data_IF_803304788900
#
_entry.id   IF_803304788900
#
_cell.length_a   1.000
_cell.length_b   1.000
_cell.length_c   1.000
_cell.angle_alpha   90.00
_cell.angle_beta   90.00
_cell.angle_gamma   90.00
#
_symmetry.space_group_name_H-M   'P 1'
#
loop_
_entity.id
_entity.type
_entity.pdbx_description
1 polymer ?
#
# COMPACT_ATOMS: atom_id res chain seq x y z
N UNK A 1 29.70 -12.79 42.44
CA UNK A 1 29.34 -13.43 41.23
C UNK A 1 29.21 -11.70 40.78
N UNK A 2 29.90 -10.63 40.29
CA UNK A 2 29.56 -9.39 39.78
C UNK A 2 29.49 -9.32 38.57
N UNK A 3 28.04 -9.31 38.06
CA UNK A 3 27.74 -8.83 36.55
C UNK A 3 28.67 -8.01 35.98
N UNK A 4 29.53 -7.94 35.10
CA UNK A 4 29.79 -6.60 34.36
C UNK A 4 29.01 -6.11 33.51
N UNK A 5 28.59 -5.43 33.89
CA UNK A 5 27.38 -4.10 32.99
C UNK A 5 28.38 -3.82 31.71
N UNK A 6 28.23 -4.83 30.11
CA UNK A 6 29.15 -4.32 29.03
C UNK A 6 28.57 -3.06 28.70
N UNK A 7 29.32 -2.12 29.00
CA UNK A 7 29.34 -0.26 28.47
C UNK A 7 28.72 -0.99 26.63
N UNK A 8 28.30 -0.76 26.17
CA UNK A 8 27.56 -0.96 24.75
C UNK A 8 28.62 0.07 23.64
N UNK A 9 29.42 0.08 23.82
CA UNK A 9 30.07 1.57 22.95
C UNK A 9 29.95 1.89 22.02
N UNK A 10 29.50 3.02 21.48
CA UNK A 10 28.78 3.16 20.25
C UNK A 10 29.91 3.42 19.43
N UNK A 11 30.36 2.74 18.12
CA UNK A 11 31.12 2.93 17.72
C UNK A 11 31.64 4.20 16.85
N UNK A 12 32.70 4.73 17.77
CA UNK A 12 33.51 6.13 17.30
C UNK A 12 34.31 6.24 16.11
N UNK A 13 34.26 6.77 15.32
CA UNK A 13 34.92 7.02 13.69
C UNK A 13 36.45 7.73 14.43
N UNK A 14 37.31 7.52 13.59
CA UNK A 14 38.35 8.21 14.03
C UNK A 14 38.14 9.36 13.47
N UNK A 15 38.48 10.25 14.16
CA UNK A 15 38.58 12.39 14.06
C UNK A 15 39.95 12.32 13.03
N UNK A 16 40.01 13.91 12.95
CA UNK A 16 41.09 14.34 11.67
C UNK A 16 42.48 14.03 12.63
N UNK A 17 42.22 14.72 13.94
CA UNK A 17 43.49 14.59 14.42
C UNK A 17 44.23 13.23 14.98
N UNK A 18 43.03 11.91 15.65
CA UNK A 18 43.80 10.66 15.62
C UNK A 18 44.25 10.24 14.04
N UNK A 19 43.61 10.62 12.85
CA UNK A 19 44.15 9.94 11.54
C UNK A 19 45.55 10.90 11.64
N UNK A 20 45.92 11.69 11.67
CA UNK A 20 46.85 12.39 11.39
C UNK A 20 48.10 11.57 12.34
N UNK A 21 48.04 11.79 13.80
CA UNK A 21 49.08 10.73 14.54
C UNK A 21 49.12 9.54 14.26
N UNK A 22 47.84 8.67 13.96
CA UNK A 22 48.22 7.64 12.78
C UNK A 22 49.22 7.13 11.95
N UNK A 23 48.70 8.57 10.90
CA UNK A 23 49.86 8.60 9.86
C UNK A 23 51.38 8.75 10.41
N UNK A 24 51.46 9.71 11.62
CA UNK A 24 52.75 9.78 11.85
C UNK A 24 53.70 8.29 12.83
N UNK A 25 52.78 7.82 13.31
CA UNK A 25 53.26 6.77 14.05
C UNK A 25 53.64 5.67 13.14
N UNK A 26 52.59 5.48 11.86
CA UNK A 26 53.00 4.26 10.65
C UNK A 26 54.14 4.91 9.92
N UNK A 27 54.60 5.95 10.08
CA UNK A 27 55.81 6.53 9.56
C UNK A 27 57.08 6.34 10.41
N UNK A 28 57.06 6.25 11.65
CA UNK A 28 58.06 6.09 12.46
C UNK A 28 58.05 4.48 12.83
N UNK A 29 57.82 3.60 12.45
CA UNK A 29 57.61 1.97 11.95
C UNK A 29 56.78 0.92 13.01
N UNK A 30 55.94 2.29 13.73
CA UNK A 30 55.35 1.38 15.39
C UNK A 30 53.90 0.58 14.55
N UNK A 31 54.21 -0.69 15.60
CA UNK A 31 52.98 -1.52 15.11
C UNK A 31 51.61 -0.82 14.98
N UNK A 32 50.82 -1.30 14.53
CA UNK A 32 49.05 -1.31 14.60
C UNK A 32 48.30 -1.53 15.87
N UNK A 33 49.34 -2.46 17.06
CA UNK A 33 48.77 -2.61 18.31
C UNK A 33 49.17 -1.55 19.40
N UNK A 34 50.51 -0.92 18.82
CA UNK A 34 51.38 -0.22 20.03
C UNK A 34 50.58 1.30 19.47
N UNK A 35 49.94 1.74 18.12
CA UNK A 35 49.25 2.99 17.85
C UNK A 35 48.02 2.45 18.50
N UNK A 36 47.16 1.71 18.31
CA UNK A 36 45.96 1.39 19.05
C UNK A 36 46.18 1.79 20.40
N UNK A 37 46.87 1.47 21.09
CA UNK A 37 47.31 1.46 23.00
C UNK A 37 46.99 2.90 22.69
N UNK A 38 48.31 3.64 22.21
CA UNK A 38 47.96 5.47 21.98
C UNK A 38 47.14 5.99 22.15
N UNK A 39 46.32 5.25 20.80
CA UNK A 39 45.08 6.06 20.42
C UNK A 39 43.83 5.95 21.00
N UNK A 40 43.92 4.83 22.13
CA UNK A 40 43.20 4.67 23.32
C UNK A 40 41.68 3.72 21.94
N UNK A 41 42.36 2.78 20.77
CA UNK A 41 41.02 2.19 20.12
C UNK A 41 41.65 0.96 20.42
N UNK A 42 40.65 -0.02 19.41
CA UNK A 42 40.97 -1.48 19.07
C UNK A 42 41.88 -1.75 17.97
N UNK A 43 42.63 -2.63 18.50
CA UNK A 43 43.84 -2.94 17.26
C UNK A 43 43.01 -3.18 16.18
N UNK A 44 42.10 -4.06 16.01
CA UNK A 44 41.12 -4.19 14.82
C UNK A 44 40.78 -3.10 14.21
N UNK A 45 40.17 -2.02 14.89
CA UNK A 45 39.63 -0.67 14.50
C UNK A 45 40.79 -0.04 13.59
N UNK A 46 42.09 0.35 14.08
CA UNK A 46 43.14 0.49 13.21
C UNK A 46 43.62 0.11 12.31
N UNK A 47 43.39 -1.78 12.31
CA UNK A 47 43.70 -2.00 11.20
C UNK A 47 42.52 -2.36 10.11
N UNK A 48 41.72 -1.90 10.10
CA UNK A 48 39.94 -1.55 9.44
C UNK A 48 39.94 -0.79 9.23
N UNK A 49 41.03 1.09 9.73
CA UNK A 49 41.14 2.28 9.39
C UNK A 49 42.37 2.28 7.99
N UNK A 50 43.26 1.50 8.58
CA UNK A 50 44.79 1.30 7.70
C UNK A 50 44.19 0.93 6.25
N UNK A 51 43.74 -0.41 6.01
CA UNK A 51 43.50 -0.89 5.47
C UNK A 51 42.04 -0.62 4.05
N UNK A 52 40.91 -0.05 5.03
CA UNK A 52 39.87 0.63 4.23
C UNK A 52 40.28 1.75 3.50
N UNK A 53 41.44 2.87 4.38
CA UNK A 53 41.64 4.34 3.54
C UNK A 53 42.89 4.58 2.35
N UNK A 54 43.97 3.26 3.03
CA UNK A 54 45.34 3.57 2.70
C UNK A 54 45.71 3.42 1.15
N UNK A 55 46.46 4.05 0.29
CA UNK A 55 46.24 4.37 -1.12
C UNK A 55 47.62 3.43 -1.65
N UNK A 56 47.99 2.65 -2.51
CA UNK A 56 49.23 2.22 -3.03
C UNK A 56 50.39 1.50 -1.78
N UNK A 57 49.54 0.88 -0.92
CA UNK A 57 50.61 0.57 0.57
C UNK A 57 51.01 0.81 1.88
N UNK A 58 50.65 3.00 1.10
CA UNK A 58 50.49 3.71 2.58
C UNK A 58 49.50 4.61 3.14
N UNK A 59 49.66 4.69 4.11
CA UNK A 59 48.52 5.50 4.63
C UNK A 59 48.59 6.79 5.08
N UNK A 60 47.88 7.81 4.40
CA UNK A 60 47.79 9.23 4.21
C UNK A 60 46.76 9.55 5.46
N UNK A 61 46.94 10.87 5.86
CA UNK A 61 46.15 11.54 6.77
C UNK A 61 44.66 11.92 6.35
N UNK A 62 45.50 13.02 4.98
CA UNK A 62 44.40 13.90 4.59
C UNK A 62 42.92 13.06 3.39
N UNK A 63 43.89 12.02 2.80
CA UNK A 63 43.61 11.01 1.43
C UNK A 63 42.10 10.16 2.59
N UNK A 64 42.55 9.75 4.02
CA UNK A 64 41.73 9.19 4.65
C UNK A 64 40.89 9.58 5.07
N UNK A 65 40.71 11.17 5.73
CA UNK A 65 39.66 11.86 5.95
C UNK A 65 38.58 11.95 4.95
N UNK A 66 39.11 12.17 3.32
CA UNK A 66 38.55 12.42 2.79
C UNK A 66 37.58 11.18 2.13
N UNK A 67 38.74 10.41 1.68
CA UNK A 67 37.92 8.70 1.65
C UNK A 67 36.71 8.37 2.81
N UNK A 68 36.91 8.99 4.16
CA UNK A 68 36.18 8.65 5.27
C UNK A 68 34.79 9.85 5.07
N UNK A 69 34.64 10.93 4.50
CA UNK A 69 33.74 11.71 4.86
C UNK A 69 33.22 11.67 2.79
N UNK A 70 33.61 11.23 2.10
CA UNK A 70 32.72 10.70 0.93
C UNK A 70 32.12 9.77 1.09
N UNK A 71 32.97 8.19 1.19
CA UNK A 71 31.64 7.06 1.47
C UNK A 71 31.08 7.80 3.14
N UNK A 72 31.10 8.43 4.13
CA UNK A 72 29.97 8.77 4.46
C UNK A 72 29.24 10.04 4.11
N UNK A 73 29.13 10.90 3.11
CA UNK A 73 28.39 11.57 2.48
C UNK A 73 27.49 10.32 1.51
N UNK A 74 28.23 9.26 0.88
CA UNK A 74 27.43 8.62 -0.11
C UNK A 74 27.11 7.46 0.57
N UNK A 75 27.14 7.34 1.96
CA UNK A 75 26.35 6.33 2.86
C UNK A 75 25.24 6.75 3.11
N UNK A 76 25.04 8.51 3.16
CA UNK A 76 23.78 9.32 3.84
C UNK A 76 23.59 9.71 2.32
N UNK A 77 23.88 9.29 1.30
CA UNK A 77 22.97 9.50 -0.27
C UNK A 77 22.12 8.34 -0.16
N UNK A 78 20.55 8.38 -0.47
CA UNK A 78 19.49 8.02 0.33
C UNK A 78 18.70 7.36 -1.11
N UNK A 79 18.78 6.08 -1.04
CA UNK A 79 18.72 5.32 -1.61
C UNK A 79 19.58 4.22 -2.77
N UNK A 80 21.05 4.70 -2.42
CA UNK A 80 21.93 4.11 -2.84
C UNK A 80 21.90 2.30 -2.80
N UNK A 81 20.61 1.67 -1.27
CA UNK A 81 20.83 -0.07 -1.62
C UNK A 81 19.83 -0.03 -2.43
N UNK A 82 18.62 0.63 -2.82
CA UNK A 82 18.16 0.18 -4.26
C UNK A 82 18.77 0.51 -5.54
N UNK A 83 19.64 1.52 -5.57
CA UNK A 83 20.33 1.78 -7.17
C UNK A 83 21.11 0.47 -7.15
N UNK A 84 22.22 0.00 -6.45
CA UNK A 84 22.98 -1.02 -6.22
C UNK A 84 22.41 -2.59 -6.37
N UNK A 85 21.25 -2.54 -6.39
CA UNK A 85 20.22 -3.71 -6.78
C UNK A 85 19.00 -3.58 -8.06
N UNK A 86 19.94 -3.73 -8.92
CA UNK A 86 18.48 -3.50 -10.51
C UNK A 86 17.30 -4.27 -10.35
N UNK A 87 17.30 -5.33 -9.90
CA UNK A 87 15.98 -5.97 -9.50
C UNK A 87 15.03 -5.60 -9.00
N UNK A 88 15.29 -5.02 -7.57
CA UNK A 88 14.83 -4.02 -6.71
C UNK A 88 14.63 -2.58 -7.04
N UNK A 89 15.66 -2.16 -8.08
CA UNK A 89 14.67 -1.01 -8.60
C UNK A 89 14.11 -1.03 -10.02
N UNK A 90 14.12 -2.08 -10.44
CA UNK A 90 13.00 -1.95 -11.80
C UNK A 90 12.18 -2.15 -11.21
N UNK A 91 11.97 -3.32 -10.19
CA UNK A 91 10.29 -3.70 -9.52
C UNK A 91 9.59 -2.34 -8.71
N UNK A 92 10.51 -1.15 -8.09
CA UNK A 92 10.20 -0.35 -7.84
C UNK A 92 9.56 0.62 -8.64
N UNK A 93 10.12 0.79 -9.80
CA UNK A 93 9.79 1.55 -10.70
C UNK A 93 8.36 1.16 -11.51
N UNK A 94 8.14 -0.52 -11.96
CA UNK A 94 7.59 -0.46 -12.57
C UNK A 94 6.07 -0.05 -11.95
N UNK A 95 6.59 -1.26 -10.12
CA UNK A 95 5.11 -1.33 -9.64
C UNK A 95 4.46 0.38 -9.63
N UNK A 96 5.37 1.53 -8.88
CA UNK A 96 4.94 2.75 -8.30
C UNK A 96 4.50 3.09 -10.10
N UNK A 97 4.92 2.97 -11.10
CA UNK A 97 4.21 3.28 -13.06
C UNK A 97 2.64 3.05 -12.44
N UNK A 98 2.22 1.55 -11.53
CA UNK A 98 1.22 1.09 -11.73
C UNK A 98 0.24 1.86 -10.53
N UNK A 99 0.81 2.40 -10.01
CA UNK A 99 -0.18 3.34 -8.69
C UNK A 99 0.47 2.80 -7.38
N UNK A 100 1.10 1.27 -7.23
CA UNK A 100 1.34 0.67 -5.68
C UNK A 100 2.08 1.73 -5.31
N UNK A 101 1.45 2.10 -3.74
CA UNK A 101 2.20 2.87 -2.72
C UNK A 101 3.35 1.74 -2.18
N UNK A 102 4.70 2.94 -1.31
CA UNK A 102 5.61 1.85 -1.27
C UNK A 102 5.96 0.97 -0.11
N UNK A 103 4.55 1.00 0.63
CA UNK A 103 4.26 0.08 2.03
C UNK A 103 3.59 -1.24 1.04
N UNK A 104 3.62 -1.23 -0.18
CA UNK A 104 2.28 -2.27 -1.10
C UNK A 104 3.23 -2.75 -1.85
N UNK A 105 4.53 -2.42 -2.23
CA UNK A 105 5.57 -2.64 -3.14
C UNK A 105 6.54 -3.25 -2.16
N UNK A 106 6.83 -3.08 -0.64
CA UNK A 106 7.50 -3.55 0.28
C UNK A 106 7.42 -4.58 0.71
N UNK A 107 6.08 -4.80 0.87
CA UNK A 107 5.63 -6.46 1.41
C UNK A 107 5.27 -6.98 0.52
N UNK A 108 4.94 -6.84 -0.99
CA UNK A 108 5.20 -7.78 -2.06
C UNK A 108 5.95 -8.08 -2.63
N UNK A 109 7.44 -7.82 -2.80
CA UNK A 109 8.50 -8.08 -2.97
C UNK A 109 8.89 -9.57 -2.37
N UNK A 110 8.79 -8.48 -1.02
CA UNK A 110 8.65 -10.36 -0.46
C UNK A 110 8.47 -11.51 -0.40
N UNK A 111 7.00 -11.58 -1.42
CA UNK A 111 6.61 -12.82 -1.63
C UNK A 111 6.96 -13.32 -3.11
N UNK A 112 7.18 -12.19 -3.19
CA UNK A 112 7.67 -12.79 -5.29
C UNK A 112 9.11 -13.28 -5.42
N UNK A 113 9.65 -12.42 -4.49
CA UNK A 113 11.39 -12.90 -5.18
C UNK A 113 12.02 -13.64 -3.71
N UNK A 114 11.42 -13.24 -2.62
CA UNK A 114 12.03 -13.33 -1.04
C UNK A 114 13.02 -12.02 -0.69
N UNK A 115 13.01 -11.56 -1.78
CA UNK A 115 13.64 -9.99 -1.64
C UNK A 115 13.26 -9.14 -0.53
N UNK A 116 14.38 -8.12 0.05
CA UNK A 116 13.12 -7.15 1.15
C UNK A 116 13.83 -5.94 1.02
N UNK A 117 13.38 -5.09 1.19
CA UNK A 117 13.54 -3.64 1.40
C UNK A 117 12.42 -2.75 2.30
N UNK A 118 12.64 -1.82 2.69
CA UNK A 118 11.74 -1.52 3.62
C UNK A 118 11.19 -0.40 2.95
N UNK A 119 9.69 -0.03 2.98
CA UNK A 119 8.68 1.15 2.60
C UNK A 119 9.18 2.55 2.66
N UNK A 120 9.81 2.53 3.88
CA UNK A 120 11.40 3.96 4.49
C UNK A 120 12.44 4.02 3.48
N UNK A 121 12.88 2.94 2.84
CA UNK A 121 14.04 3.07 2.11
C UNK A 121 13.38 3.55 1.07
N UNK A 122 12.31 2.95 0.05
CA UNK A 122 11.39 3.01 -1.08
C UNK A 122 10.90 4.59 -1.05
N UNK A 123 10.57 5.33 -0.09
CA UNK A 123 10.37 6.80 0.43
C UNK A 123 11.23 7.55 0.05
N UNK A 124 12.34 7.08 0.47
CA UNK A 124 13.63 7.72 0.39
C UNK A 124 14.75 7.74 -0.84
N UNK A 125 14.05 6.94 -1.55
CA UNK A 125 14.68 6.73 -2.82
C UNK A 125 13.75 7.30 -3.53
N UNK A 126 12.35 7.45 -3.38
CA UNK A 126 11.47 8.54 -4.62
C UNK A 126 11.65 9.81 -4.40
N UNK A 127 12.26 10.30 -2.93
CA UNK A 127 12.36 11.63 -2.71
C UNK A 127 13.78 11.97 -3.20
N UNK A 128 14.68 11.37 -3.46
CA UNK A 128 16.10 11.65 -3.74
C UNK A 128 16.41 11.90 -4.87
N UNK A 129 17.15 12.84 -5.67
CA UNK A 129 17.38 13.47 -6.83
C UNK A 129 18.15 12.62 -8.00
N UNK A 130 18.10 11.97 -8.93
CA UNK A 130 17.54 12.64 -10.23
C UNK A 130 16.52 11.43 -10.10
N UNK A 131 17.02 9.92 -10.38
CA UNK A 131 15.78 9.10 -11.10
C UNK A 131 14.70 8.43 -9.96
N UNK A 132 15.13 8.49 -8.26
CA UNK A 132 13.78 8.44 -7.97
C UNK A 132 12.67 9.36 -7.39
N UNK A 133 13.44 10.93 -7.97
CA UNK A 133 11.98 11.86 -8.02
C UNK A 133 11.29 11.63 -8.85
N UNK A 134 11.83 11.12 -10.36
CA UNK A 134 10.54 11.05 -11.51
C UNK A 134 9.14 10.29 -10.84
N UNK A 135 9.15 9.36 -9.90
CA UNK A 135 8.36 8.27 -9.04
C UNK A 135 7.26 9.12 -8.14
N UNK A 136 8.18 10.55 -7.85
CA UNK A 136 7.20 11.19 -6.54
C UNK A 136 5.62 11.59 -7.41
N UNK A 137 5.45 11.25 -8.43
CA UNK A 137 4.37 12.20 -9.66
C UNK A 137 3.15 10.90 -9.01
N UNK A 138 3.66 9.36 -9.01
CA UNK A 138 2.43 8.40 -8.92
C UNK A 138 2.46 8.05 -7.44
N UNK A 139 3.08 9.32 -6.14
CA UNK A 139 2.53 8.70 -4.80
C UNK A 139 1.39 9.67 -4.41
N UNK A 140 0.38 8.76 -3.95
CA UNK A 140 -0.68 8.99 -3.86
C UNK A 140 -1.06 10.45 -2.47
N UNK A 141 -1.21 11.36 -2.79
CA UNK A 141 -1.00 12.72 -1.75
C UNK A 141 -2.64 13.06 -1.67
N UNK A 142 -3.08 12.73 -0.74
CA UNK A 142 -4.27 12.91 -0.04
C UNK A 142 -4.40 13.18 1.47
N UNK A 143 -4.19 14.44 2.05
CA UNK A 143 -5.34 15.15 2.96
C UNK A 143 -6.31 15.74 2.29
N UNK A 144 -7.40 15.26 2.86
CA UNK A 144 -8.79 16.42 2.54
C UNK A 144 -9.49 16.50 4.17
N UNK A 145 -9.53 17.63 4.47
CA UNK A 145 -10.25 18.06 5.35
C UNK A 145 -11.32 17.78 5.34
N UNK A 146 -12.58 16.68 6.54
CA UNK A 146 -13.68 16.09 6.84
C UNK A 146 -14.40 17.49 6.91
N UNK A 147 -15.46 17.85 6.03
CA UNK A 147 -16.88 18.88 6.28
C UNK A 147 -17.77 17.94 7.03
N UNK A 148 -18.34 18.57 7.86
CA UNK A 148 -19.40 17.88 8.72
C UNK A 148 -20.79 18.29 7.34
N UNK A 149 -21.77 17.49 7.25
CA UNK A 149 -22.98 17.29 6.07
C UNK A 149 -24.27 17.93 6.95
N UNK A 150 -24.75 18.79 7.01
CA UNK A 150 -25.81 19.18 7.06
C UNK A 150 -27.05 17.87 7.19
N UNK A 151 -27.90 18.17 8.06
CA UNK A 151 -29.18 17.22 8.14
C UNK A 151 -30.22 17.33 6.61
N UNK A 152 -30.36 16.20 6.20
CA UNK A 152 -31.43 16.36 5.26
C UNK A 152 -32.26 15.46 5.95
N UNK A 153 -33.62 15.75 5.68
CA UNK A 153 -34.82 14.96 6.02
C UNK A 153 -35.62 14.02 5.41
N UNK A 154 -35.60 13.10 5.23
CA UNK A 154 -36.08 11.73 4.16
C UNK A 154 -37.24 11.06 5.04
N UNK A 155 -38.29 11.32 3.86
CA UNK A 155 -39.63 10.70 4.22
C UNK A 155 -38.74 9.02 4.24
N UNK A 156 -40.15 8.07 4.37
CA UNK A 156 -39.40 6.39 4.13
C UNK A 156 -40.26 5.57 3.13
N UNK A 157 -38.05 6.05 1.84
CA UNK A 157 -38.70 5.67 0.14
C UNK A 157 -38.58 3.80 0.63
N UNK A 158 -37.87 3.48 1.24
CA UNK A 158 -37.31 2.35 1.08
C UNK A 158 -38.52 1.24 2.09
N UNK A 159 -39.42 0.40 1.31
CA UNK A 159 -40.09 -0.40 1.83
C UNK A 159 -39.60 -1.48 2.65
N UNK A 160 -39.58 -2.33 3.84
CA UNK A 160 -39.40 -3.30 4.43
C UNK A 160 -37.46 -3.67 4.40
N UNK A 161 -36.96 -2.56 4.88
CA UNK A 161 -35.31 -2.40 5.13
C UNK A 161 -35.06 -3.07 6.42
N UNK A 162 -33.82 -3.56 6.40
CA UNK A 162 -33.78 -4.39 7.82
C UNK A 162 -32.14 -3.19 7.85
N UNK A 163 -32.01 -2.92 9.24
CA UNK A 163 -30.67 -1.94 9.55
C UNK A 163 -29.87 -2.90 9.24
N UNK A 164 -28.57 -2.26 9.73
CA UNK A 164 -27.35 -3.30 9.54
C UNK A 164 -27.11 -3.30 11.53
N UNK A 165 -28.12 -3.03 12.38
CA UNK A 165 -27.86 -3.76 13.78
C UNK A 165 -28.33 -4.51 13.74
N UNK A 166 -29.11 -5.25 13.11
CA UNK A 166 -29.95 -6.31 12.74
C UNK A 166 -28.65 -7.58 11.85
N UNK A 167 -27.73 -7.18 11.36
CA UNK A 167 -27.22 -7.77 11.02
C UNK A 167 -26.19 -9.20 12.02
N UNK A 168 -26.31 -10.68 11.07
CA UNK A 168 -25.49 -11.54 12.12
C UNK A 168 -24.05 -11.39 12.16
N UNK A 169 -23.45 -11.14 13.18
CA UNK A 169 -22.14 -10.75 13.64
C UNK A 169 -21.13 -11.73 12.69
N UNK A 170 -21.86 -12.86 12.31
CA UNK A 170 -20.25 -13.54 11.35
C UNK A 170 -20.04 -12.07 9.59
N UNK A 171 -21.15 -11.82 9.11
CA UNK A 171 -21.00 -10.31 8.30
C UNK A 171 -19.91 -9.75 8.84
N UNK A 172 -19.50 -9.08 10.31
CA UNK A 172 -18.54 -7.91 10.60
C UNK A 172 -17.11 -8.49 10.68
N UNK A 173 -17.09 -10.01 11.02
CA UNK A 173 -16.22 -10.47 11.25
C UNK A 173 -15.16 -10.70 9.63
N UNK A 174 -15.89 -10.68 8.27
CA UNK A 174 -15.23 -10.84 7.11
C UNK A 174 -14.30 -11.97 6.68
N UNK A 175 -14.86 -13.51 8.14
CA UNK A 175 -14.34 -14.31 7.55
C UNK A 175 -15.35 -15.43 6.50
N UNK A 176 -16.12 -14.99 6.04
CA UNK A 176 -17.04 -15.63 4.75
C UNK A 176 -17.09 -15.40 3.46
N UNK A 177 -17.31 -15.62 2.49
CA UNK A 177 -17.09 -15.39 1.42
C UNK A 177 -18.30 -15.11 0.75
N UNK A 178 -18.69 -13.71 -0.02
CA UNK A 178 -20.75 -14.05 -0.48
C UNK A 178 -20.86 -12.53 0.20
N UNK A 179 -20.24 -12.00 0.68
CA UNK A 179 -21.13 -10.69 1.83
C UNK A 179 -20.41 -9.51 1.14
N UNK A 180 -21.51 -8.89 0.28
CA UNK A 180 -21.25 -7.53 0.02
C UNK A 180 -21.49 -6.72 0.12
N UNK A 181 -20.79 -5.28 -0.20
CA UNK A 181 -21.05 -3.51 0.23
C UNK A 181 -21.17 -3.32 -1.31
N UNK A 182 -22.30 -2.52 -1.77
CA UNK A 182 -22.80 -2.23 -2.84
C UNK A 182 -22.71 -0.21 -2.44
N UNK A 183 -22.68 -0.05 -4.02
CA UNK A 183 -22.70 1.73 -3.64
C UNK A 183 -22.79 2.31 -5.38
N UNK A 184 -23.38 3.46 -5.54
CA UNK A 184 -23.31 3.84 -6.85
C UNK A 184 -22.60 5.20 -7.43
N UNK A 185 -21.90 5.52 -8.24
CA UNK A 185 -21.70 6.41 -8.64
C UNK A 185 -21.89 6.99 -9.96
N UNK A 186 -21.69 8.19 -10.07
CA UNK A 186 -21.99 8.53 -11.36
C UNK A 186 -22.43 10.53 -11.23
N UNK A 187 -22.68 11.31 -12.17
CA UNK A 187 -23.33 12.62 -12.00
C UNK A 187 -24.70 12.46 -11.73
N UNK A 188 -24.62 13.49 -11.05
CA UNK A 188 -26.23 13.51 -9.94
C UNK A 188 -26.96 14.88 -10.46
N UNK A 189 -26.38 14.95 -11.91
CA UNK A 189 -27.49 16.08 -12.53
C UNK A 189 -28.44 15.96 -13.57
N UNK A 190 -28.65 14.60 -13.66
CA UNK A 190 -29.92 14.38 -14.88
C UNK A 190 -29.82 12.83 -14.37
N UNK A 191 -31.39 12.48 -14.01
CA UNK A 191 -31.82 11.62 -14.25
C UNK A 191 -31.69 10.23 -15.35
N UNK A 192 -31.13 10.59 -16.25
CA UNK A 192 -30.64 9.96 -17.56
C UNK A 192 -28.94 9.51 -17.65
N UNK A 193 -28.69 9.95 -17.15
CA UNK A 193 -26.96 9.89 -16.68
C UNK A 193 -26.82 8.66 -16.69
N UNK A 194 -25.57 8.06 -17.41
CA UNK A 194 -25.23 6.37 -16.67
C UNK A 194 -24.77 6.48 -15.95
N UNK A 195 -24.92 5.53 -14.94
CA UNK A 195 -24.25 5.20 -13.40
C UNK A 195 -24.04 4.02 -13.39
N UNK A 196 -22.56 4.08 -12.66
CA UNK A 196 -21.71 3.04 -12.38
C UNK A 196 -21.96 2.26 -10.64
N UNK A 197 -22.61 1.13 -10.67
CA UNK A 197 -23.21 0.65 -9.64
C UNK A 197 -21.68 -0.50 -9.53
N UNK A 198 -20.97 -0.26 -8.23
CA UNK A 198 -19.83 -0.92 -7.67
C UNK A 198 -20.48 -1.50 -6.62
N UNK A 199 -19.54 -2.86 -6.40
CA UNK A 199 -19.89 -3.98 -5.03
C UNK A 199 -18.44 -4.51 -5.03
N UNK A 200 -18.78 -4.40 -3.29
CA UNK A 200 -17.15 -5.01 -3.46
C UNK A 200 -17.70 -6.18 -2.04
N UNK A 201 -16.74 -7.38 -2.32
CA UNK A 201 -16.59 -9.03 -1.44
C UNK A 201 -15.71 -8.13 -0.30
N UNK A 202 -16.47 -8.53 0.94
CA UNK A 202 -15.78 -8.32 2.06
C UNK A 202 -14.44 -8.96 2.63
N UNK A 203 -14.77 -10.47 2.71
CA UNK A 203 -13.48 -10.93 2.89
C UNK A 203 -12.13 -10.78 2.16
N UNK A 204 -12.18 -11.08 0.75
CA UNK A 204 -11.34 -10.53 -0.61
C UNK A 204 -10.84 -9.24 -1.10
N UNK A 205 -12.10 -8.40 -0.68
CA UNK A 205 -12.05 -7.50 -0.97
C UNK A 205 -12.13 -7.14 -2.93
N UNK A 206 -12.42 -7.87 -3.38
CA UNK A 206 -12.45 -7.35 -4.64
C UNK A 206 -13.57 -6.49 -5.14
N UNK A 207 -13.46 -5.69 -5.66
CA UNK A 207 -14.44 -5.14 -6.46
C UNK A 207 -14.76 -5.47 -7.84
N UNK A 208 -16.44 -5.23 -8.32
CA UNK A 208 -17.32 -5.31 -8.93
C UNK A 208 -17.50 -4.13 -9.73
N UNK A 209 -17.49 -3.89 -10.97
CA UNK A 209 -18.55 -2.85 -11.29
C UNK A 209 -19.35 -2.90 -12.64
N UNK A 210 -20.32 -2.38 -12.65
CA UNK A 210 -21.27 -2.73 -13.94
C UNK A 210 -21.78 -1.18 -13.74
N UNK A 211 -21.91 -0.78 -15.54
CA UNK A 211 -22.44 0.37 -15.98
C UNK A 211 -23.68 0.29 -16.21
N UNK A 212 -24.80 0.93 -15.91
CA UNK A 212 -26.09 0.70 -16.31
C UNK A 212 -26.46 2.50 -16.91
N UNK A 213 -27.38 2.10 -17.74
CA UNK A 213 -27.98 3.11 -18.34
C UNK A 213 -28.74 4.99 -17.05
N UNK A 214 -29.02 4.07 -16.25
CA UNK A 214 -29.79 5.26 -15.12
C UNK A 214 -29.71 4.51 -13.85
N UNK A 215 -30.04 5.33 -12.89
CA UNK A 215 -29.33 5.22 -11.34
C UNK A 215 -30.91 3.95 -11.23
N UNK A 216 -32.29 4.46 -11.70
CA UNK A 216 -33.07 3.53 -11.23
C UNK A 216 -32.88 1.88 -11.58
N UNK A 217 -31.90 1.75 -12.94
CA UNK A 217 -31.69 0.44 -12.92
C UNK A 217 -30.62 -0.23 -12.17
N UNK A 218 -30.26 0.47 -10.81
CA UNK A 218 -29.12 0.10 -10.34
C UNK A 218 -28.86 -1.31 -9.56
N UNK A 219 -30.14 -1.45 -9.16
CA UNK A 219 -30.70 -3.29 -8.80
C UNK A 219 -30.82 -4.12 -9.65
N UNK A 220 -30.63 -3.53 -10.81
CA UNK A 220 -31.17 -4.88 -12.35
C UNK A 220 -29.46 -4.84 -12.82
N UNK A 221 -28.74 -4.17 -12.72
CA UNK A 221 -26.93 -3.65 -12.83
C UNK A 221 -26.21 -4.58 -11.30
N UNK A 222 -26.83 -4.53 -10.36
CA UNK A 222 -26.49 -5.26 -9.24
C UNK A 222 -26.77 -7.26 -9.53
N UNK A 223 -27.75 -7.14 -9.51
CA UNK A 223 -28.36 -8.62 -10.47
C UNK A 223 -27.47 -9.06 -10.98
N UNK A 224 -27.40 -8.64 -12.15
CA UNK A 224 -25.89 -9.30 -13.18
C UNK A 224 -24.91 -9.03 -12.84
N UNK A 225 -24.48 -8.28 -12.29
CA UNK A 225 -23.08 -8.31 -11.80
C UNK A 225 -22.50 -9.65 -10.09
N UNK A 226 -23.90 -9.94 -9.69
CA UNK A 226 -23.59 -10.50 -8.87
C UNK A 226 -24.23 -12.41 -9.36
N UNK A 227 -25.12 -12.35 -10.12
CA UNK A 227 -25.65 -13.38 -10.34
C UNK A 227 -24.45 -14.67 -11.09
N UNK A 228 -23.08 -14.88 -11.25
CA UNK A 228 -22.32 -15.25 -11.60
C UNK A 228 -21.66 -16.01 -10.01
N UNK A 229 -22.21 -15.45 -8.97
CA UNK A 229 -21.19 -15.75 -7.49
C UNK A 229 -22.31 -16.20 -6.20
N UNK A 230 -21.76 -16.97 -5.29
CA UNK A 230 -22.49 -17.44 -4.48
C UNK A 230 -22.59 -15.78 -3.45
N UNK A 231 -24.31 -14.86 -3.20
CA UNK A 231 -24.07 -14.14 -2.36
C UNK A 231 -25.13 -14.50 -1.04
N UNK A 232 -24.17 -14.28 -0.02
CA UNK A 232 -24.79 -14.63 1.36
C UNK A 232 -25.75 -13.25 1.82
N UNK A 233 -24.74 -11.81 1.57
CA UNK A 233 -25.77 -10.43 2.25
C UNK A 233 -25.38 -9.55 0.97
N UNK A 234 -26.43 -8.53 0.99
CA UNK A 234 -25.92 -7.10 1.03
C UNK A 234 -25.95 -5.93 1.43
N UNK A 235 -24.84 -4.83 1.73
CA UNK A 235 -24.90 -4.06 2.06
C UNK A 235 -25.67 -2.84 1.40
N UNK A 236 -26.38 -2.08 1.99
CA UNK A 236 -26.71 -0.23 0.84
C UNK A 236 -26.49 0.38 1.80
N UNK A 237 -26.57 2.22 1.52
CA UNK A 237 -26.96 3.07 2.16
C UNK A 237 -28.73 3.46 1.95
N UNK A 238 -28.96 4.33 2.58
CA UNK A 238 -29.75 4.75 2.21
C UNK A 238 -30.98 5.32 0.93
N UNK A 239 -29.85 4.68 -0.03
CA UNK A 239 -30.26 5.94 -1.26
C UNK A 239 -32.08 5.27 -1.80
N UNK A 240 -32.61 6.09 -2.41
CA UNK A 240 -33.94 5.66 -2.96
C UNK A 240 -33.46 4.73 -4.55
N UNK A 241 -32.18 4.84 -4.96
CA UNK A 241 -32.27 3.99 -5.75
C UNK A 241 -31.86 1.94 -5.63
N UNK A 242 -31.68 1.61 -3.93
CA UNK A 242 -32.01 0.72 -3.46
C UNK A 242 -33.27 0.19 -3.12
N UNK A 243 -34.08 0.98 -3.33
CA UNK A 243 -35.77 0.67 -3.15
C UNK A 243 -36.23 -0.84 -3.37
N UNK A 244 -35.56 -1.05 -4.73
CA UNK A 244 -35.86 -2.46 -5.36
C UNK A 244 -34.99 -3.54 -4.68
N UNK A 245 -34.75 -3.56 -3.68
CA UNK A 245 -33.16 -4.53 -3.09
C UNK A 245 -33.77 -6.37 -2.71
N UNK A 246 -35.23 -6.02 -2.41
CA UNK A 246 -35.75 -7.41 -2.25
C UNK A 246 -35.71 -8.16 -3.66
N UNK A 247 -35.84 -7.96 -4.99
CA UNK A 247 -35.47 -8.77 -5.85
C UNK A 247 -34.60 -9.16 -6.36
N UNK A 248 -33.34 -9.00 -5.22
CA UNK A 248 -31.89 -9.76 -4.81
C UNK A 248 -32.24 -10.98 -4.34
N UNK A 249 -33.49 -11.40 -3.77
CA UNK A 249 -33.55 -12.38 -3.33
C UNK A 249 -32.77 -13.28 -2.52
N UNK A 250 -31.73 -11.87 -1.68
CA UNK A 250 -30.30 -12.17 -0.40
C UNK A 250 -30.99 -11.29 0.57
N UNK A 251 -30.33 -11.67 1.93
CA UNK A 251 -30.63 -11.09 3.07
C UNK A 251 -29.83 -9.27 2.63
N UNK A 252 -30.36 -8.49 2.97
CA UNK A 252 -29.83 -7.24 2.59
C UNK A 252 -29.97 -6.35 3.99
N UNK A 253 -29.43 -5.47 3.99
CA UNK A 253 -29.12 -4.61 5.17
C UNK A 253 -28.57 -3.15 4.51
N UNK A 254 -29.03 -2.15 5.54
CA UNK A 254 -29.17 -1.23 5.29
C UNK A 254 -28.36 0.11 6.28
N UNK A 255 -27.33 0.89 5.97
CA UNK A 255 -26.68 1.30 7.13
C UNK A 255 -27.60 2.25 7.77
N UNK A 256 -27.39 2.72 9.16
CA UNK A 256 -28.08 3.80 9.96
C UNK A 256 -27.87 5.50 9.35
N UNK A 257 -29.23 5.94 9.41
CA UNK A 257 -29.30 7.43 8.52
C UNK A 257 -27.63 8.17 9.35
N UNK A 258 -27.08 9.18 9.32
CA UNK A 258 -25.63 9.51 9.04
C UNK A 258 -24.54 8.57 9.46
N UNK A 259 -24.79 6.96 9.21
CA UNK A 259 -23.83 6.14 9.42
C UNK A 259 -22.82 5.75 8.55
N UNK A 260 -22.31 7.03 7.58
CA UNK A 260 -21.48 6.33 6.03
C UNK A 260 -20.61 5.30 6.67
N UNK A 261 -19.88 5.27 7.35
CA UNK A 261 -18.68 5.08 8.05
C UNK A 261 -18.88 3.26 8.16
N UNK A 262 -20.50 2.92 8.61
CA UNK A 262 -20.74 1.66 8.02
C UNK A 262 -20.78 0.54 6.51
N UNK A 263 -20.67 1.44 5.86
CA UNK A 263 -19.94 0.86 4.29
C UNK A 263 -18.99 1.28 4.36
N UNK A 264 -18.14 1.84 5.28
CA UNK A 264 -16.25 2.14 4.63
C UNK A 264 -15.54 1.54 3.83
N UNK A 265 -16.36 0.55 3.45
CA UNK A 265 -15.37 -0.17 2.15
C UNK A 265 -15.32 -0.59 1.11
N UNK A 266 -16.88 -0.49 0.68
CA UNK A 266 -16.96 0.13 -0.85
C UNK A 266 -16.67 1.61 -0.96
N UNK A 267 -17.22 2.32 0.07
CA UNK A 267 -16.16 3.79 -0.20
C UNK A 267 -14.78 3.75 -0.71
N UNK A 268 -14.46 3.47 0.02
CA UNK A 268 -13.01 3.10 -0.18
C UNK A 268 -12.73 2.62 -1.71
N UNK A 269 -13.08 1.59 -2.18
CA UNK A 269 -13.36 1.15 -3.71
C UNK A 269 -13.54 2.50 -4.50
N UNK A 270 -14.86 2.99 -4.07
CA UNK A 270 -15.51 3.87 -5.18
C UNK A 270 -14.34 5.45 -5.15
N UNK A 271 -13.67 5.30 -3.49
CA UNK A 271 -12.36 6.27 -3.56
C UNK A 271 -11.29 5.72 -4.54
N UNK A 272 -10.72 4.67 -4.89
CA UNK A 272 -10.19 4.32 -5.73
C UNK A 272 -10.20 4.49 -7.37
N UNK A 273 -11.61 4.27 -7.61
CA UNK A 273 -11.82 3.99 -9.15
C UNK A 273 -11.72 5.94 -8.86
N UNK A 274 -12.02 6.45 -8.24
CA UNK A 274 -12.32 8.11 -8.61
C UNK A 274 -10.57 9.01 -8.76
N UNK A 275 -10.13 8.03 -8.65
CA UNK A 275 -8.55 8.68 -8.94
C UNK A 275 -8.18 8.29 -10.64
N UNK A 276 -9.05 7.50 -11.18
CA UNK A 276 -9.33 7.05 -13.10
C UNK A 276 -10.62 8.35 -13.52
N UNK A 277 -11.47 7.94 -12.65
CA UNK A 277 -12.76 8.63 -13.03
C UNK A 277 -13.26 9.91 -12.26
N UNK A 278 -12.21 10.84 -12.29
CA UNK A 278 -12.57 12.32 -11.26
C UNK A 278 -14.58 12.53 -11.21
N UNK A 279 -14.30 13.31 -10.04
CA UNK A 279 -15.66 13.36 -9.82
C UNK A 279 -16.42 14.80 -10.77
N UNK A 280 -17.32 13.86 -11.00
CA UNK A 280 -17.99 15.09 -12.12
C UNK A 280 -17.48 15.23 -13.93
N UNK A 281 -16.83 14.08 -14.31
CA UNK A 281 -16.82 13.45 -15.42
C UNK A 281 -18.14 12.82 -16.01
N UNK A 282 -18.36 12.57 -17.20
CA UNK A 282 -19.09 11.54 -17.39
C UNK A 282 -18.73 10.31 -17.80
N UNK A 283 -19.74 9.11 -17.25
CA UNK A 283 -19.47 8.04 -17.88
C UNK A 283 -20.09 7.52 -19.00
N UNK A 284 -20.24 8.36 -19.96
CA UNK A 284 -20.54 8.02 -20.90
C UNK A 284 -18.88 8.31 -21.80
N UNK A 285 -18.34 8.46 -21.56
CA UNK A 285 -16.55 9.35 -21.59
C UNK A 285 -15.46 7.81 -22.01
N UNK A 286 -16.81 6.94 -20.94
CA UNK A 286 -15.76 5.48 -20.37
C UNK A 286 -16.44 4.27 -21.28
N UNK A 287 -15.55 3.79 -22.26
CA UNK A 287 -16.49 2.11 -22.41
C UNK A 287 -16.54 1.16 -21.27
N UNK A 288 -17.20 0.32 -21.51
CA UNK A 288 -16.87 -1.01 -20.67
C UNK A 288 -15.85 -1.81 -20.01
N UNK A 289 -14.65 -1.90 -21.53
CA UNK A 289 -13.27 -2.04 -21.40
C UNK A 289 -13.00 -1.08 -20.24
N UNK A 290 -12.50 0.23 -20.54
CA UNK A 290 -12.13 1.24 -19.69
C UNK A 290 -12.52 0.55 -18.10
N UNK A 291 -13.27 0.85 -17.86
CA UNK A 291 -14.49 0.41 -16.73
C UNK A 291 -13.61 -0.86 -15.83
N UNK A 292 -13.42 -1.79 -17.18
CA UNK A 292 -13.19 -3.26 -16.50
C UNK A 292 -11.33 -3.28 -16.51
N UNK A 293 -10.80 -2.41 -17.37
CA UNK A 293 -9.52 -2.07 -17.06
C UNK A 293 -9.04 -1.39 -15.77
N UNK A 294 -10.02 -0.36 -15.15
CA UNK A 294 -9.78 0.15 -13.66
C UNK A 294 -10.10 -0.42 -12.70
N UNK A 295 -10.99 -1.47 -12.72
CA UNK A 295 -11.34 -2.75 -12.01
C UNK A 295 -10.53 -3.55 -11.47
N UNK A 296 -9.94 -4.40 -12.71
CA UNK A 296 -8.25 -5.11 -12.86
C UNK A 296 -7.12 -4.53 -12.16
N UNK A 297 -6.89 -3.47 -12.65
CA UNK A 297 -6.33 -2.84 -11.83
C UNK A 297 -6.25 -2.82 -10.66
N UNK A 298 -7.34 -1.92 -10.10
CA UNK A 298 -7.56 -2.01 -8.17
C UNK A 298 -7.73 -3.54 -8.08
N UNK A 299 -8.03 -4.32 -8.57
CA UNK A 299 -7.86 -5.42 -8.31
C UNK A 299 -6.86 -6.76 -8.20
N UNK A 300 -5.59 -5.98 -8.71
CA UNK A 300 -4.25 -6.69 -9.15
C UNK A 300 -3.40 -5.87 -8.29
N UNK A 301 -3.99 -5.03 -7.29
CA UNK A 301 -3.14 -4.39 -6.26
C UNK A 301 -3.19 -4.84 -4.69
N UNK A 302 -1.70 -5.10 -4.22
CA UNK A 302 -1.86 -5.47 -2.91
C UNK A 302 -2.15 -4.91 -2.24
N UNK A 303 -2.58 -5.74 -0.94
CA UNK A 303 -3.63 -5.23 0.34
C UNK A 303 -2.73 -5.46 1.97
N UNK A 304 -2.28 -4.80 2.35
CA UNK A 304 -1.77 -5.01 3.73
C UNK A 304 -2.84 -5.91 4.57
N UNK A 305 -4.08 -5.48 4.65
CA UNK A 305 -4.67 -6.47 5.09
C UNK A 305 -4.87 -7.67 4.61
N UNK A 306 -4.72 -8.18 3.45
CA UNK A 306 -4.73 -9.71 2.77
C UNK A 306 -2.92 -10.07 2.57
N UNK A 307 -2.29 -9.87 4.08
CA UNK A 307 -0.81 -9.78 3.82
C UNK A 307 -0.27 -9.62 2.71
N UNK A 308 -0.30 -8.97 1.99
CA UNK A 308 0.13 -8.15 0.07
C UNK A 308 -0.11 -9.12 -0.82
N UNK A 309 -1.37 -9.93 -0.61
CA UNK A 309 -2.15 -10.45 -1.98
C UNK A 309 -2.67 -9.50 -2.53
N UNK A 310 -3.26 -9.69 -3.63
CA UNK A 310 -4.05 -8.81 -4.03
C UNK A 310 -5.57 -9.91 -3.91
N UNK A 311 -6.53 -8.56 -4.20
CA UNK A 311 -7.73 -8.79 -4.04
C UNK A 311 -8.38 -10.41 -4.92
N UNK A 312 -7.90 -10.12 -6.04
CA UNK A 312 -7.86 -11.16 -7.10
C UNK A 312 -7.18 -12.45 -6.84
N UNK A 313 -6.62 -12.30 -6.35
CA UNK A 313 -5.60 -13.48 -6.14
C UNK A 313 -6.95 -14.36 -4.52
N UNK A 314 -7.13 -13.62 -3.90
CA UNK A 314 -7.80 -14.00 -2.48
C UNK A 314 -9.30 -14.76 -3.23
N UNK A 315 -9.87 -13.87 -4.14
CA UNK A 315 -11.05 -14.05 -4.35
C UNK A 315 -11.08 -15.35 -5.41
N UNK A 316 -9.93 -15.47 -6.25
CA UNK A 316 -9.68 -16.87 -7.34
C UNK A 316 -9.69 -17.89 -6.42
N UNK A 317 -8.95 -17.65 -5.30
CA UNK A 317 -8.70 -19.14 -4.07
C UNK A 317 -10.34 -19.23 -3.57
N UNK A 318 -10.58 -18.33 -2.82
CA UNK A 318 -11.77 -18.69 -2.31
C UNK A 318 -13.27 -19.41 -3.05
N UNK A 319 -13.19 -18.68 -4.37
CA UNK A 319 -14.34 -19.26 -5.51
C UNK A 319 -14.02 -20.33 -5.85
N UNK A 320 -12.92 -20.61 -5.96
CA UNK A 320 -12.33 -21.97 -6.55
C UNK A 320 -12.83 -22.94 -5.26
N UNK A 321 -12.29 -22.86 -4.11
CA UNK A 321 -12.79 -23.93 -2.74
C UNK A 321 -14.11 -23.90 -2.59
N UNK A 322 -15.11 -22.90 -2.54
CA UNK A 322 -16.46 -22.67 -2.40
C UNK A 322 -17.45 -23.82 -3.89
N UNK A 323 -17.11 -23.79 -5.17
CA UNK A 323 -17.53 -24.25 -6.03
C UNK A 323 -16.85 -26.07 -5.98
N UNK A 324 -15.53 -26.19 -5.37
CA UNK A 324 -15.30 -27.50 -5.04
C UNK A 324 -16.04 -28.37 -3.93
N UNK A 325 -16.80 -27.43 -2.62
CA UNK A 325 -17.40 -27.33 -1.77
C UNK A 325 -18.98 -28.22 -2.11
N UNK A 326 -18.91 -27.61 -3.24
CA UNK A 326 -20.85 -27.18 -4.08
C UNK A 326 -20.85 -28.15 -5.29
N UNK A 327 -19.41 -28.98 -5.74
CA UNK A 327 -20.04 -29.63 -6.60
C UNK A 327 -19.44 -31.08 -6.09
N UNK A 328 -19.20 -31.52 -4.86
CA UNK A 328 -18.73 -32.75 -3.97
C UNK A 328 -20.02 -32.56 -2.97
N UNK A 329 -21.31 -32.37 -3.52
CA UNK A 329 -22.96 -32.31 -2.93
C UNK A 329 -23.39 -32.36 -4.09
#
# INVERSE_FOLDING_TARGET
MYMRHAQISRYKHFSRSERYELSILLKKGYSLRSIAEVLGRNPASVSREVKNNGTKGQYDSEKANDKSRTRRLYSKYQGMKIRENQEIEKYIHEKMILGWSPERIAGRIKLESGQSVSFKAIYKYVYCHPVGYSLAKYLKYRGRKRKKKAESKWGEIIKNRVFIDRRPKIINSRFRFGDFETDTMGRTRDASSETLVVSRERKSRFVLAKKVLQLRNAVDGLKDLLSPFPVCSVTFDNGPENARHQELKVATYFCNPYSSWQKGAVENAIGLIREYIPKKSDLADYTDEDISAIIDRINNTPMKCLKFRTPKEIFKDRFLKINKELCCT
#
